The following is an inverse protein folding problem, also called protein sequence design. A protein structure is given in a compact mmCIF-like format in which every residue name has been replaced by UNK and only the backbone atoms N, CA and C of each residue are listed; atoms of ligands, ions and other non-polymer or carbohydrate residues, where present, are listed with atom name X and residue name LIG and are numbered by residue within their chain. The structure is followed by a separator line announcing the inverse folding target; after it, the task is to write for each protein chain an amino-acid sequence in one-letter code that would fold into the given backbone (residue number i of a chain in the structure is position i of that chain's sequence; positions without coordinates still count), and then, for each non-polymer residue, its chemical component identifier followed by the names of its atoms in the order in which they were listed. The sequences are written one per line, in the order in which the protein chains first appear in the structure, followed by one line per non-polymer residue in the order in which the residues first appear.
data_IF_684314833563
#
_entry.id   IF_684314833563
#
_cell.length_a   1.000
_cell.length_b   1.000
_cell.length_c   1.000
_cell.angle_alpha   90.00
_cell.angle_beta   90.00
_cell.angle_gamma   90.00
#
_symmetry.space_group_name_H-M   'P 1'
#
loop_
_entity.id
_entity.type
_entity.pdbx_description
1 polymer ?
#
# COMPACT_ATOMS: atom_id res chain seq x y z
N UNK A 1 4.49 12.42 -19.70
CA UNK A 1 3.32 13.99 -19.78
C UNK A 1 2.28 13.62 -19.27
N UNK A 2 1.42 12.60 -19.42
CA UNK A 2 0.00 12.22 -19.43
C UNK A 2 -0.30 12.25 -17.91
N UNK A 3 1.15 10.99 -16.81
CA UNK A 3 0.85 11.30 -15.71
C UNK A 3 1.17 12.06 -14.79
N UNK A 4 1.98 13.08 -15.11
CA UNK A 4 2.28 14.57 -14.10
C UNK A 4 0.87 15.61 -14.45
N UNK A 5 0.13 15.63 -15.65
CA UNK A 5 -1.12 16.26 -15.90
C UNK A 5 -2.02 15.63 -15.11
N UNK A 6 -1.79 14.06 -15.16
CA UNK A 6 -3.14 13.64 -13.87
C UNK A 6 -3.17 14.07 -12.59
N UNK A 7 -2.00 14.02 -12.20
CA UNK A 7 -1.34 14.35 -10.57
C UNK A 7 -1.29 15.75 -10.50
N UNK A 8 -1.22 16.73 -11.11
CA UNK A 8 -1.54 18.25 -11.18
C UNK A 8 -3.21 18.55 -11.20
N UNK A 9 -4.06 18.00 -11.92
CA UNK A 9 -5.46 17.69 -11.74
C UNK A 9 -6.21 17.51 -10.28
N UNK A 10 -5.31 16.32 -10.01
CA UNK A 10 -5.56 15.70 -8.70
C UNK A 10 -5.14 16.68 -7.43
N UNK A 11 -3.85 17.46 -7.53
CA UNK A 11 -3.29 18.35 -6.68
C UNK A 11 -4.75 19.81 -6.38
N UNK A 12 -4.84 20.11 -7.71
CA UNK A 12 -5.51 21.13 -8.11
C UNK A 12 -6.86 20.48 -7.58
N UNK A 13 -7.36 19.62 -7.22
CA UNK A 13 -8.94 19.03 -7.05
C UNK A 13 -8.79 19.20 -5.16
N UNK A 14 -8.00 18.42 -4.87
CA UNK A 14 -7.62 18.29 -3.35
C UNK A 14 -7.27 19.15 -2.60
N UNK A 15 -6.17 20.54 -3.31
CA UNK A 15 -6.00 21.28 -2.32
C UNK A 15 -4.13 20.98 -1.69
N UNK A 16 -3.68 21.61 -1.56
CA UNK A 16 -2.71 21.67 -0.36
C UNK A 16 -2.30 20.83 0.40
N UNK A 17 -3.40 20.71 1.44
CA UNK A 17 -3.74 20.10 2.54
C UNK A 17 -4.28 18.43 2.98
N UNK A 18 -4.34 18.24 1.53
CA UNK A 18 -4.64 16.87 1.74
C UNK A 18 -3.22 15.68 1.09
N UNK A 19 -2.80 14.77 1.97
CA UNK A 19 -1.82 13.92 1.29
C UNK A 19 -2.14 12.98 0.10
N UNK A 20 -1.42 13.45 -0.83
CA UNK A 20 -1.43 12.94 -2.43
C UNK A 20 -0.32 11.72 -2.47
N UNK A 21 -0.35 10.26 -2.78
CA UNK A 21 -0.08 9.48 -2.86
C UNK A 21 0.28 8.96 -4.53
N UNK A 22 1.20 8.76 -4.78
CA UNK A 22 0.84 8.10 -6.71
C UNK A 22 1.57 6.79 -6.28
N UNK A 23 1.22 5.87 -7.31
CA UNK A 23 1.76 4.76 -7.25
C UNK A 23 1.59 4.10 -8.89
N UNK A 24 2.82 4.06 -9.05
CA UNK A 24 3.28 3.77 -10.62
C UNK A 24 2.81 1.97 -10.97
N UNK A 25 2.73 0.83 -10.05
CA UNK A 25 2.39 -0.43 -10.32
C UNK A 25 3.19 -0.60 -11.34
N UNK A 26 4.79 -0.75 -10.73
CA UNK A 26 6.11 -1.31 -11.50
C UNK A 26 6.34 -0.66 -12.88
N UNK A 27 5.48 0.48 -12.92
CA UNK A 27 5.27 0.69 -14.67
C UNK A 27 6.48 0.83 -15.17
N UNK A 28 7.40 1.69 -14.74
CA UNK A 28 8.92 2.23 -15.06
C UNK A 28 10.10 1.53 -14.81
N UNK A 29 10.95 1.57 -15.93
CA UNK A 29 12.44 1.45 -15.77
C UNK A 29 13.12 2.59 -14.79
N UNK A 30 13.94 2.02 -13.58
CA UNK A 30 14.57 3.06 -12.99
C UNK A 30 15.03 4.41 -13.32
N UNK A 31 15.10 4.39 -14.56
CA UNK A 31 15.62 6.22 -15.39
C UNK A 31 14.68 6.71 -15.56
N UNK A 32 13.95 6.15 -15.91
CA UNK A 32 12.23 6.68 -16.19
C UNK A 32 11.62 6.91 -14.92
N UNK A 33 11.82 6.10 -13.63
CA UNK A 33 11.04 6.72 -12.24
C UNK A 33 11.53 8.21 -11.89
N UNK A 34 13.08 7.97 -12.39
CA UNK A 34 13.80 8.93 -11.86
C UNK A 34 13.12 10.40 -12.23
N UNK A 35 13.34 10.28 -13.68
CA UNK A 35 12.93 11.32 -14.64
C UNK A 35 11.28 12.30 -14.04
N UNK A 36 10.34 11.16 -13.52
CA UNK A 36 8.84 11.30 -13.11
C UNK A 36 9.19 11.93 -12.12
N UNK A 37 10.02 11.16 -10.88
CA UNK A 37 9.79 11.55 -9.51
C UNK A 37 10.64 12.80 -9.61
N UNK A 38 10.97 13.23 -10.24
CA UNK A 38 12.02 14.56 -9.96
C UNK A 38 11.07 15.85 -10.74
N UNK A 39 9.95 15.60 -11.44
CA UNK A 39 8.82 16.11 -11.73
C UNK A 39 7.34 16.14 -10.90
N UNK A 40 7.22 15.25 -10.35
CA UNK A 40 6.27 15.26 -9.03
C UNK A 40 6.67 15.84 -7.57
N UNK A 41 8.08 16.29 -7.49
CA UNK A 41 8.29 17.04 -6.60
C UNK A 41 7.65 18.29 -6.00
N UNK A 42 6.99 19.24 -7.35
CA UNK A 42 6.48 20.41 -7.32
C UNK A 42 4.99 19.95 -6.52
N UNK A 43 4.53 18.75 -6.69
CA UNK A 43 3.05 18.27 -6.36
C UNK A 43 2.82 17.82 -4.94
N UNK A 44 4.11 18.02 -4.26
CA UNK A 44 4.22 17.90 -2.64
C UNK A 44 3.48 16.48 -2.24
N UNK A 45 4.23 15.40 -3.04
CA UNK A 45 3.47 13.67 -2.62
C UNK A 45 4.24 13.10 -1.81
N UNK A 46 3.21 12.50 -1.19
CA UNK A 46 3.49 12.34 0.18
C UNK A 46 4.36 10.79 0.12
N UNK A 47 4.20 10.05 -0.89
CA UNK A 47 5.00 8.86 -1.28
C UNK A 47 4.50 8.35 -2.78
N UNK A 48 5.88 7.89 -3.49
CA UNK A 48 5.94 7.67 -4.47
C UNK A 48 5.65 5.83 -4.78
N UNK A 49 5.08 5.15 -4.80
CA UNK A 49 4.67 3.46 -4.93
C UNK A 49 5.01 3.10 -5.65
N UNK A 50 5.61 1.93 -5.89
CA UNK A 50 6.13 0.87 -6.36
C UNK A 50 7.09 1.78 -8.02
N UNK A 51 7.58 2.75 -7.91
CA UNK A 51 8.28 2.78 -9.16
C UNK A 51 8.73 1.83 -10.22
N UNK A 52 9.25 1.45 -9.72
CA UNK A 52 10.20 0.12 -10.79
C UNK A 52 9.54 -1.23 -10.48
N UNK A 53 9.80 -2.66 -11.64
CA UNK A 53 9.78 -3.90 -10.90
C UNK A 53 10.29 -4.40 -9.66
N UNK A 54 9.20 -5.12 -9.00
CA UNK A 54 9.16 -5.56 -7.79
C UNK A 54 10.45 -6.37 -7.34
N UNK A 55 11.37 -6.90 -7.97
CA UNK A 55 12.35 -7.40 -8.14
C UNK A 55 13.78 -6.84 -8.03
N UNK A 56 13.58 -5.29 -8.23
CA UNK A 56 14.82 -4.65 -8.89
C UNK A 56 14.94 -3.74 -7.60
N UNK A 57 15.62 -4.43 -6.47
CA UNK A 57 15.84 -3.57 -5.26
C UNK A 57 17.01 -2.47 -5.56
N UNK A 58 18.20 -2.49 -6.75
CA UNK A 58 18.46 -1.96 -6.78
C UNK A 58 18.30 -0.29 -8.16
N UNK A 59 17.18 -0.59 -8.56
CA UNK A 59 16.61 0.57 -9.42
C UNK A 59 15.78 1.24 -8.32
N UNK A 60 15.05 0.41 -7.20
CA UNK A 60 14.31 0.92 -6.26
C UNK A 60 15.25 2.28 -5.24
N UNK A 61 16.51 1.42 -4.89
CA UNK A 61 17.19 2.73 -4.63
C UNK A 61 18.34 3.53 -5.05
N UNK A 62 17.96 3.40 -6.45
CA UNK A 62 18.75 4.67 -7.02
C UNK A 62 17.47 5.61 -7.24
N UNK A 63 16.35 4.91 -7.75
CA UNK A 63 15.38 6.00 -7.12
C UNK A 63 15.22 6.86 -6.40
N UNK A 64 15.30 6.03 -5.32
CA UNK A 64 14.81 6.44 -3.54
C UNK A 64 16.03 7.65 -3.32
N UNK A 65 17.45 7.19 -3.95
CA UNK A 65 18.77 8.32 -3.54
C UNK A 65 18.26 9.60 -5.04
N UNK A 66 17.58 9.92 -5.79
CA UNK A 66 17.18 10.67 -6.58
C UNK A 66 16.25 11.86 -7.08
N UNK A 67 15.59 11.65 -5.60
CA UNK A 67 14.21 12.42 -5.36
C UNK A 67 14.13 12.45 -3.57
N UNK A 68 13.29 13.65 -3.48
CA UNK A 68 13.06 13.70 -1.85
C UNK A 68 11.64 13.40 -1.43
N UNK A 69 10.81 12.57 -2.75
CA UNK A 69 9.43 11.94 -2.33
C UNK A 69 9.70 10.59 -1.78
N UNK A 70 9.82 10.31 -0.48
CA UNK A 70 10.11 8.72 0.44
C UNK A 70 9.02 7.81 -0.85
N UNK A 71 9.69 7.06 -1.37
CA UNK A 71 9.35 5.26 -1.81
C UNK A 71 8.85 4.41 -0.87
N UNK A 72 7.69 3.90 -1.48
CA UNK A 72 6.81 3.16 -0.88
C UNK A 72 7.15 1.46 -1.72
N UNK A 73 6.82 0.58 -1.08
CA UNK A 73 6.74 -1.08 -1.96
C UNK A 73 6.77 -1.86 -0.95
N UNK A 74 6.51 -3.22 -1.75
CA UNK A 74 6.20 -4.15 -0.81
C UNK A 74 5.26 -4.96 -1.26
N UNK A 75 4.13 -4.13 -2.01
CA UNK A 75 2.75 -5.69 -2.25
C UNK A 75 3.13 -7.37 -2.76
N UNK A 76 4.12 -6.96 -3.53
CA UNK A 76 4.53 -8.54 -4.13
C UNK A 76 5.83 -8.85 -3.58
N UNK A 77 6.27 -8.47 -2.01
CA UNK A 77 7.13 -9.22 -1.57
C UNK A 77 7.06 -10.42 -1.10
N UNK A 78 7.54 -11.47 -0.90
CA UNK A 78 7.11 -12.45 -0.16
C UNK A 78 8.34 -12.58 1.23
N UNK A 79 7.70 -13.14 2.45
CA UNK A 79 8.03 -13.29 3.27
C UNK A 79 9.08 -12.06 3.81
N UNK A 80 9.72 -12.22 5.28
CA UNK A 80 10.35 -11.58 5.99
C UNK A 80 11.97 -11.05 4.95
N UNK A 81 12.56 -12.12 4.30
CA UNK A 81 13.28 -12.18 3.96
C UNK A 81 13.61 -11.21 2.57
N UNK A 82 12.57 -10.81 1.34
CA UNK A 82 12.45 -9.96 0.61
C UNK A 82 12.34 -8.57 1.68
N UNK A 83 11.65 -8.29 2.57
CA UNK A 83 11.20 -7.21 2.99
C UNK A 83 13.08 -6.61 3.65
N UNK A 84 13.19 -7.94 4.10
CA UNK A 84 14.70 -7.61 4.75
C UNK A 84 15.69 -6.83 4.04
N UNK A 85 15.74 -7.18 2.45
CA UNK A 85 16.14 -7.08 1.44
C UNK A 85 15.96 -5.21 0.71
N UNK A 86 15.10 -5.15 0.83
CA UNK A 86 14.30 -3.67 0.72
C UNK A 86 14.89 -3.01 1.69
N UNK A 87 14.71 -3.24 2.98
CA UNK A 87 15.23 -2.33 4.29
C UNK A 87 17.02 -2.07 4.11
N UNK A 88 17.65 -3.45 3.99
CA UNK A 88 19.47 -3.11 4.09
C UNK A 88 19.44 -2.78 3.11
N UNK A 89 19.17 -2.71 1.81
CA UNK A 89 18.96 -2.08 0.32
C UNK A 89 18.61 -0.56 0.86
N UNK A 90 18.00 -0.10 1.55
CA UNK A 90 17.54 1.28 1.87
C UNK A 90 16.73 1.83 0.35
N UNK A 91 16.24 0.95 -0.03
CA UNK A 91 15.43 1.11 -1.16
C UNK A 91 13.83 1.52 -1.44
N UNK A 92 13.64 1.60 0.37
CA UNK A 92 12.25 2.40 0.28
C UNK A 92 12.13 2.77 2.19
N UNK A 93 11.47 3.73 1.58
CA UNK A 93 10.54 4.70 3.51
C UNK A 93 9.08 3.87 3.80
N UNK A 94 8.92 3.71 3.16
CA UNK A 94 7.43 3.07 3.59
C UNK A 94 7.52 1.33 3.08
N UNK A 95 7.23 0.88 3.91
CA UNK A 95 6.72 -0.16 3.54
C UNK A 95 5.55 -0.74 3.38
N UNK A 96 4.74 -1.73 2.41
CA UNK A 96 3.52 -2.03 1.87
C UNK A 96 3.16 -3.53 2.17
N UNK A 97 3.46 -4.21 2.91
CA UNK A 97 2.90 -5.56 2.92
C UNK A 97 1.83 -6.02 2.86
N UNK A 98 1.54 -6.94 1.86
CA UNK A 98 -0.08 -7.75 1.95
C UNK A 98 0.50 -9.30 2.91
N UNK A 99 -0.74 -9.82 3.45
CA UNK A 99 -0.68 -10.53 4.44
C UNK A 99 -0.64 -11.41 3.79
N UNK A 100 -2.01 -11.13 2.62
CA UNK A 100 -2.00 -12.87 1.37
C UNK A 100 -1.10 -13.04 0.44
N UNK A 101 -0.28 -12.12 0.54
CA UNK A 101 0.81 -12.25 -0.85
C UNK A 101 2.24 -12.77 -0.09
N UNK A 102 2.69 -12.22 1.63
CA UNK A 102 3.65 -11.89 1.87
C UNK A 102 4.17 -13.60 2.64
N UNK A 103 3.06 -14.15 3.05
CA UNK A 103 3.06 -15.59 4.33
C UNK A 103 2.26 -15.61 4.93
N UNK A 104 1.27 -14.56 5.47
CA UNK A 104 -0.30 -14.70 5.86
C UNK A 104 0.25 -13.46 7.66
N UNK A 105 -0.61 -13.67 8.48
CA UNK A 105 -0.13 -12.89 9.29
C UNK A 105 0.80 -13.46 10.16
N UNK A 106 1.23 -14.49 10.78
CA UNK A 106 2.18 -14.72 11.29
C UNK A 106 3.43 -13.86 10.55
N UNK A 107 3.68 -14.24 9.57
CA UNK A 107 4.77 -13.46 9.00
C UNK A 107 4.69 -12.31 8.64
N UNK A 108 3.76 -11.22 8.27
CA UNK A 108 3.24 -10.07 8.58
C UNK A 108 3.76 -9.60 9.92
N UNK A 109 3.46 -10.56 10.77
CA UNK A 109 3.83 -9.33 12.36
C UNK A 109 5.45 -10.07 12.22
N UNK A 110 6.32 -10.82 11.91
CA UNK A 110 7.86 -10.45 12.19
C UNK A 110 8.40 -9.45 10.88
N UNK A 111 7.47 -9.24 9.75
CA UNK A 111 8.08 -7.77 8.87
C UNK A 111 7.64 -6.55 9.63
N UNK A 112 6.79 -6.56 10.74
CA UNK A 112 6.34 -5.72 11.17
C UNK A 112 7.86 -4.95 12.16
N UNK A 113 7.81 -6.24 12.64
CA UNK A 113 8.88 -6.60 14.28
C UNK A 113 10.56 -5.62 13.19
N UNK A 114 10.83 -6.28 12.56
CA UNK A 114 11.44 -5.90 11.61
C UNK A 114 11.94 -4.67 10.59
N UNK A 115 10.53 -4.32 10.45
CA UNK A 115 10.56 -2.48 9.70
C UNK A 115 10.51 -1.55 10.99
N UNK A 116 10.12 -2.21 11.91
CA UNK A 116 10.11 -1.11 13.56
C UNK A 116 11.73 -1.54 13.76
N UNK A 117 12.95 -2.15 14.38
CA UNK A 117 14.15 -2.06 14.69
C UNK A 117 14.55 -1.43 13.22
N UNK A 118 14.34 -0.69 12.08
CA UNK A 118 15.08 0.22 10.97
C UNK A 118 14.17 1.64 11.52
N UNK A 119 13.10 1.65 12.43
CA UNK A 119 12.45 3.11 12.23
C UNK A 119 11.40 3.26 10.94
N UNK A 120 11.03 2.38 10.28
CA UNK A 120 10.33 1.86 9.11
C UNK A 120 8.81 2.07 9.26
N UNK A 121 7.67 3.26 8.80
CA UNK A 121 6.14 2.90 8.80
C UNK A 121 5.84 1.77 7.83
N UNK A 122 4.97 1.04 8.14
CA UNK A 122 4.28 0.39 7.01
C UNK A 122 2.72 0.56 7.13
N UNK A 123 2.40 1.04 6.09
CA UNK A 123 1.29 0.95 5.63
C UNK A 123 0.26 -0.13 4.27
N UNK A 124 0.03 -1.14 5.17
CA UNK A 124 -0.51 -2.65 4.44
C UNK A 124 -1.01 -2.34 3.35
N UNK A 125 -0.67 -2.94 2.19
CA UNK A 125 -1.34 -3.30 0.94
C UNK A 125 -3.08 -3.99 0.41
N UNK A 126 -4.24 -3.25 0.28
CA UNK A 126 -5.45 -4.63 0.08
C UNK A 126 -5.50 -4.87 1.08
N UNK A 127 -6.63 -5.58 0.99
CA UNK A 127 -7.17 -6.57 1.82
C UNK A 127 -7.76 -5.24 3.26
N UNK A 128 -8.46 -4.47 3.05
CA UNK A 128 -9.31 -3.62 4.34
C UNK A 128 -9.10 -4.40 5.77
N UNK A 129 -10.24 -5.96 5.06
CA UNK A 129 -11.19 -6.20 6.21
C UNK A 129 -10.15 -7.03 7.12
N UNK A 130 -8.78 -7.41 6.82
CA UNK A 130 -7.70 -8.04 7.38
C UNK A 130 -6.97 -7.23 7.30
N UNK A 131 -5.84 -6.03 6.92
CA UNK A 131 -5.20 -5.07 7.57
C UNK A 131 -5.71 -4.21 8.53
N UNK A 132 -6.77 -4.24 9.22
CA UNK A 132 -7.06 -3.02 9.64
C UNK A 132 -6.58 -3.61 11.52
N UNK A 133 -6.45 -5.02 11.02
CA UNK A 133 -6.13 -5.35 12.81
C UNK A 133 -5.17 -5.56 12.76
N UNK A 134 -4.17 -5.62 11.62
CA UNK A 134 -2.33 -5.62 11.58
C UNK A 134 -2.33 -4.61 11.99
N UNK A 135 -2.61 -3.87 11.49
CA UNK A 135 -2.23 -2.12 11.13
C UNK A 135 -2.56 -1.56 12.04
N UNK A 136 -3.82 -1.81 13.32
CA UNK A 136 -3.75 -1.03 14.77
C UNK A 136 -3.28 -1.81 15.66
N UNK A 137 -2.74 -3.15 15.25
CA UNK A 137 -1.80 -4.14 16.09
C UNK A 137 -0.72 -3.85 16.11
N UNK A 138 0.37 -3.24 15.58
CA UNK A 138 1.58 -3.23 15.40
C UNK A 138 2.00 -1.29 15.89
N UNK A 139 3.05 -1.29 16.57
CA UNK A 139 3.56 0.04 17.27
C UNK A 139 3.50 1.21 15.18
N UNK A 140 4.35 0.65 14.78
CA UNK A 140 4.39 1.44 13.46
C UNK A 140 3.78 1.73 12.35
N UNK A 141 2.44 1.18 12.59
CA UNK A 141 1.53 1.20 11.83
C UNK A 141 1.14 2.56 10.94
N UNK A 142 0.69 2.60 9.98
CA UNK A 142 1.03 4.60 9.46
C UNK A 142 -0.67 4.68 9.19
N UNK A 143 -1.11 3.88 8.16
CA UNK A 143 -2.33 4.39 7.33
C UNK A 143 -3.17 2.79 6.68
N UNK A 144 -3.91 2.79 7.16
CA UNK A 144 -4.77 1.59 5.67
C UNK A 144 -5.13 2.26 4.48
N UNK A 145 -4.88 1.03 3.57
CA UNK A 145 -5.42 1.64 2.58
C UNK A 145 -6.80 0.85 2.33
N UNK A 146 -7.61 1.42 1.86
CA UNK A 146 -9.14 1.59 1.80
C UNK A 146 -9.92 1.48 0.11
N UNK A 147 -10.02 0.86 -0.38
CA UNK A 147 -10.58 0.61 -1.77
C UNK A 147 -12.22 0.38 -1.14
N UNK A 148 -12.78 1.63 -1.68
CA UNK A 148 -14.81 1.99 -1.69
C UNK A 148 -15.31 0.45 -2.94
N UNK A 149 -16.54 0.75 -2.44
CA UNK A 149 -17.05 -0.47 -3.39
C UNK A 149 -17.67 0.29 -5.17
N UNK A 150 -16.71 1.59 -5.48
CA UNK A 150 -17.05 2.25 -6.65
C UNK A 150 -15.90 1.74 -7.40
N UNK A 151 -14.11 1.99 -6.55
CA UNK A 151 -13.19 1.56 -7.00
C UNK A 151 -13.35 0.31 -7.21
N UNK A 152 -13.62 -0.44 -6.63
CA UNK A 152 -13.57 -1.86 -6.21
C UNK A 152 -15.08 -2.68 -6.00
N UNK A 153 -15.94 -3.10 -7.31
CA UNK A 153 -17.49 -2.98 -7.14
C UNK A 153 -17.04 -4.82 -6.76
N UNK A 154 -16.47 -5.90 -7.01
CA UNK A 154 -16.07 -7.12 -7.03
C UNK A 154 -15.88 -6.56 -5.25
N UNK A 155 -15.01 -6.36 -4.71
CA UNK A 155 -14.96 -6.51 -3.49
C UNK A 155 -16.12 -6.15 -2.07
N UNK A 156 -16.70 -4.90 -2.98
CA UNK A 156 -18.38 -4.84 -2.42
C UNK A 156 -19.31 -5.97 -2.07
N UNK A 157 -18.75 -7.06 -2.96
CA UNK A 157 -20.01 -8.79 -2.84
C UNK A 157 -18.79 -9.33 -2.16
N UNK A 158 -17.93 -9.70 -2.13
CA UNK A 158 -16.93 -10.74 -1.21
C UNK A 158 -18.01 -10.61 0.55
N UNK A 159 -17.98 -9.99 1.23
CA UNK A 159 -18.41 -9.59 2.42
C UNK A 159 -20.07 -9.67 2.65
N UNK A 160 -20.56 -10.04 3.91
CA UNK A 160 -22.00 -9.46 4.18
C UNK A 160 -21.86 -8.07 4.92
N UNK A 161 -20.37 -8.32 5.65
CA UNK A 161 -20.10 -6.99 6.29
C UNK A 161 -18.90 -6.54 6.26
N UNK A 162 -18.78 -4.80 5.91
CA UNK A 162 -17.45 -3.61 5.79
C UNK A 162 -17.25 -3.60 6.87
N UNK A 163 -15.92 -2.23 6.25
CA UNK A 163 -15.43 -1.67 8.07
C UNK A 163 -16.57 -0.79 7.69
N UNK A 164 -16.72 -0.27 8.90
CA UNK A 164 -17.23 0.81 9.62
C UNK A 164 -16.38 2.19 9.00
N UNK A 165 -16.62 3.55 8.88
CA UNK A 165 -16.07 4.34 8.96
C UNK A 165 -16.30 5.51 9.57
N UNK A 166 -15.95 6.16 10.10
CA UNK A 166 -16.01 7.16 10.69
C UNK A 166 -15.16 8.19 10.86
N UNK A 167 -15.72 9.60 10.83
CA UNK A 167 -14.76 10.58 11.03
C UNK A 167 -13.49 10.72 9.95
N UNK A 168 -13.64 9.59 8.76
CA UNK A 168 -12.23 9.44 8.21
C UNK A 168 -11.34 8.33 8.43
N UNK A 169 -11.97 7.61 9.57
CA UNK A 169 -11.26 6.53 10.45
C UNK A 169 -11.76 4.92 9.93
N UNK A 170 -11.30 3.90 9.70
CA UNK A 170 -11.87 2.89 9.56
C UNK A 170 -11.99 2.32 10.93
N UNK A 171 -13.16 1.31 11.07
CA UNK A 171 -13.10 1.10 12.59
C UNK A 171 -12.92 -0.34 12.58
N UNK A 172 -12.05 -0.94 13.14
CA UNK A 172 -11.96 -2.57 13.47
C UNK A 172 -13.60 -3.23 14.00
N UNK A 173 -13.45 -4.26 13.72
CA UNK A 173 -15.12 -4.89 13.84
C UNK A 173 -14.45 -5.69 15.37
N UNK A 174 -15.71 -6.00 16.83
CA UNK A 174 -15.30 -6.04 17.83
C UNK A 174 -15.76 -8.07 17.36
N UNK A 175 -16.31 -8.28 16.49
CA UNK A 175 -16.61 -9.67 16.52
C UNK A 175 -15.39 -10.61 16.66
N UNK A 176 -16.27 -11.60 16.94
CA UNK A 176 -14.68 -12.86 17.01
C UNK A 176 -14.17 -13.01 15.55
N UNK A 177 -13.20 -13.15 15.23
CA UNK A 177 -11.88 -13.82 14.48
C UNK A 177 -11.38 -12.20 13.35
N UNK A 178 -12.03 -12.44 12.64
CA UNK A 178 -11.86 -11.02 11.84
C UNK A 178 -13.39 -10.44 11.56
N UNK A 179 -14.07 -10.72 12.55
CA UNK A 179 -15.56 -9.82 12.09
C UNK A 179 -16.07 -9.91 10.82
N UNK A 180 -15.50 -10.48 9.78
CA UNK A 180 -16.43 -10.61 8.50
C UNK A 180 -16.57 -12.05 8.09
N UNK A 181 -17.73 -12.26 7.25
CA UNK A 181 -18.17 -13.16 6.62
C UNK A 181 -18.16 -13.17 5.19
N UNK A 182 -17.70 -14.44 4.45
CA UNK A 182 -18.01 -14.39 2.98
C UNK A 182 -19.58 -14.60 2.76
N UNK A 183 -19.61 -13.37 1.77
CA UNK A 183 -21.05 -13.78 1.18
C UNK A 183 -21.17 -14.62 0.09
N UNK A 184 -21.39 -16.07 0.44
CA UNK A 184 -21.19 -16.70 -0.83
C UNK A 184 -22.75 -17.17 -1.57
N UNK A 185 -23.58 -15.73 -1.24
CA UNK A 185 -24.60 -15.48 -2.14
C UNK A 185 -24.63 -14.79 -3.43
N UNK A 186 -23.64 -13.81 -2.53
CA UNK A 186 -23.26 -12.69 -3.57
C UNK A 186 -22.41 -13.13 -4.64
N UNK A 187 -21.64 -13.70 -4.29
CA UNK A 187 -20.46 -14.28 -5.01
C UNK A 187 -21.45 -15.77 -6.06
N UNK A 188 -22.23 -15.82 -6.02
CA UNK A 188 -22.22 -17.24 -6.68
C UNK A 188 -22.56 -17.00 -7.82
N UNK A 189 -23.19 -15.83 -8.43
CA UNK A 189 -22.90 -15.63 -10.12
C UNK A 189 -21.82 -15.40 -10.75
N UNK A 190 -20.51 -15.44 -9.98
CA UNK A 190 -19.20 -15.26 -10.50
C UNK A 190 -18.48 -16.91 -9.99
N UNK A 191 -19.75 -18.14 -9.62
CA UNK A 191 -18.62 -19.13 -9.63
C UNK A 191 -18.58 -19.44 -10.54
N UNK A 192 -17.04 -19.86 -10.99
CA UNK A 192 -16.49 -20.94 -12.46
C UNK A 192 -16.67 -21.97 -11.91
N UNK A 193 -16.73 -22.88 -12.70
CA UNK A 193 -16.96 -24.33 -12.88
C UNK A 193 -15.78 -25.24 -11.64
#
# INVERSE_FOLDING_TARGET
AQDIERVQIARDAIGPNVNLMVDANNAYTYSEAIRIAQRLEEFDIFWFEEPVAPDDYRGHKLVANATSIPIAAGENEFTRYGFRDLIEGQCVAILNPDAQVLGGITEFMKVAALAQAYNLPISPHGLQELHIHLATAIPNGMILEYYNSTTDPMWGKCFKQHLALKEGYAIPSSDPGLGIEIDTQGLKPYKIL
#
